data_IF_113819775417
#
_entry.id   IF_113819775417
#
_cell.length_a   1.000
_cell.length_b   1.000
_cell.length_c   1.000
_cell.angle_alpha   90.00
_cell.angle_beta   90.00
_cell.angle_gamma   90.00
#
_symmetry.space_group_name_H-M   'P 1'
#
loop_
_entity.id
_entity.type
_entity.pdbx_description
1 polymer ?
#
# COMPACT_ATOMS: atom_id res chain seq x y z
N UNK A 1 -18.46 41.82 -7.83
CA UNK A 1 -18.60 42.08 -6.72
C UNK A 1 -17.45 41.94 -6.02
N UNK A 2 -16.76 42.86 -5.12
CA UNK A 2 -15.17 42.66 -4.58
C UNK A 2 -15.79 42.51 -3.21
N UNK A 3 -14.77 41.50 -2.65
CA UNK A 3 -15.53 41.38 -1.16
C UNK A 3 -14.13 41.48 -0.58
N UNK A 4 -13.99 42.70 0.24
CA UNK A 4 -13.03 43.25 1.08
C UNK A 4 -13.09 42.89 2.47
N UNK A 5 -12.46 41.66 2.55
CA UNK A 5 -11.86 41.73 4.35
C UNK A 5 -11.16 42.80 5.37
N UNK A 6 -11.79 42.89 6.13
CA UNK A 6 -11.18 43.99 7.20
C UNK A 6 -10.31 43.15 8.12
N UNK A 7 -8.95 43.06 8.07
CA UNK A 7 -7.96 42.43 9.32
C UNK A 7 -7.82 42.79 10.48
N UNK A 8 -8.23 44.00 10.37
CA UNK A 8 -7.93 44.89 11.63
C UNK A 8 -9.04 44.16 12.80
N UNK A 9 -10.13 43.69 12.87
CA UNK A 9 -11.03 42.85 13.32
C UNK A 9 -10.60 41.55 13.62
N UNK A 10 -10.80 41.28 15.30
CA UNK A 10 -10.13 40.03 15.67
C UNK A 10 -10.99 38.67 15.45
N UNK A 11 -12.42 39.12 15.24
CA UNK A 11 -13.15 38.26 15.04
C UNK A 11 -13.12 37.64 13.67
N UNK A 12 -12.81 38.75 12.25
CA UNK A 12 -12.78 38.24 11.39
C UNK A 12 -11.18 37.65 11.36
N UNK A 13 -10.33 38.32 11.70
CA UNK A 13 -8.81 37.77 11.84
C UNK A 13 -9.00 35.62 12.28
N UNK A 14 -9.53 35.96 13.54
CA UNK A 14 -10.05 34.30 13.87
C UNK A 14 -11.09 33.48 13.15
N UNK A 15 -11.53 34.18 12.39
CA UNK A 15 -12.57 33.38 11.51
C UNK A 15 -12.09 32.49 10.27
N UNK A 16 -11.13 33.68 9.95
CA UNK A 16 -10.05 33.46 8.44
C UNK A 16 -9.03 32.28 8.82
N UNK A 17 -8.45 32.63 10.17
CA UNK A 17 -7.38 31.59 10.96
C UNK A 17 -8.05 30.50 10.63
N UNK A 18 -9.51 29.97 11.07
CA UNK A 18 -10.21 29.18 11.94
C UNK A 18 -10.47 28.07 10.43
N UNK A 19 -10.86 28.99 9.11
CA UNK A 19 -11.25 28.70 7.89
C UNK A 19 -9.98 28.19 7.21
N UNK A 20 -8.62 28.78 7.37
CA UNK A 20 -7.17 28.84 6.80
C UNK A 20 -7.14 27.13 7.41
N UNK A 21 -7.06 27.34 9.13
CA UNK A 21 -6.49 25.93 9.37
C UNK A 21 -7.33 24.88 9.46
N UNK A 22 -8.82 24.67 9.01
CA UNK A 22 -10.06 23.63 8.42
C UNK A 22 -9.29 23.56 7.00
N UNK A 23 -8.78 24.43 6.49
CA UNK A 23 -8.35 24.07 5.33
C UNK A 23 -7.26 23.39 4.81
N UNK A 24 -6.41 23.73 5.69
CA UNK A 24 -4.62 23.09 5.94
C UNK A 24 -5.06 21.75 6.86
N UNK A 25 -5.95 21.30 7.49
CA UNK A 25 -6.14 20.29 8.28
C UNK A 25 -6.39 19.19 7.43
N UNK A 26 -5.47 17.91 7.05
CA UNK A 26 -5.88 16.77 6.03
C UNK A 26 -7.04 16.06 6.64
N UNK A 27 -8.00 16.39 5.90
CA UNK A 27 -9.28 15.52 5.54
C UNK A 27 -8.60 13.87 5.94
N UNK A 28 -9.50 13.39 6.82
CA UNK A 28 -9.06 12.05 7.42
C UNK A 28 -9.72 11.09 6.03
N UNK A 29 -8.98 9.73 5.98
CA UNK A 29 -9.32 9.15 4.27
C UNK A 29 -10.64 8.05 4.99
N UNK A 30 -11.41 7.43 3.96
CA UNK A 30 -12.26 6.83 3.89
C UNK A 30 -11.49 5.39 3.57
N UNK A 31 -10.64 5.15 2.97
CA UNK A 31 -9.88 4.57 2.95
C UNK A 31 -8.96 3.95 4.36
N UNK A 32 -8.84 2.53 4.19
CA UNK A 32 -8.18 2.30 5.49
C UNK A 32 -8.95 1.87 6.82
N UNK A 33 -10.15 2.40 7.13
CA UNK A 33 -11.47 2.37 7.90
C UNK A 33 -11.98 1.04 7.76
N UNK A 34 -12.18 0.55 9.20
CA UNK A 34 -13.16 -0.57 9.09
C UNK A 34 -14.38 -0.46 9.34
N UNK A 35 -15.38 -1.13 8.92
CA UNK A 35 -16.57 -0.65 8.62
C UNK A 35 -17.34 -0.09 10.21
N UNK A 36 -16.87 -0.22 11.06
CA UNK A 36 -17.18 0.35 12.24
C UNK A 36 -16.55 2.08 12.61
N UNK A 37 -15.15 1.95 12.42
CA UNK A 37 -14.83 2.91 12.23
C UNK A 37 -15.13 4.13 11.07
N UNK A 38 -15.68 3.59 9.86
CA UNK A 38 -16.44 4.52 9.07
C UNK A 38 -17.86 4.59 9.10
N UNK A 39 -18.46 3.68 9.87
CA UNK A 39 -19.90 4.10 10.38
C UNK A 39 -19.74 5.46 11.48
N UNK A 40 -18.74 5.53 12.67
CA UNK A 40 -19.00 6.56 13.63
C UNK A 40 -18.55 7.32 12.86
N UNK A 41 -17.50 7.34 11.70
CA UNK A 41 -16.85 8.69 11.19
C UNK A 41 -18.19 9.56 10.43
N UNK A 42 -19.11 8.42 9.59
CA UNK A 42 -20.21 9.06 8.70
C UNK A 42 -21.62 9.70 9.56
N UNK A 43 -21.53 9.16 11.20
CA UNK A 43 -22.53 9.54 12.16
C UNK A 43 -22.08 11.05 12.43
N UNK A 44 -20.55 11.11 12.63
CA UNK A 44 -19.94 12.28 13.16
C UNK A 44 -19.98 13.33 12.19
N UNK A 45 -20.34 12.93 10.74
CA UNK A 45 -20.14 13.77 9.63
C UNK A 45 -21.69 14.27 8.93
N UNK A 46 -22.93 13.28 9.97
CA UNK A 46 -24.06 14.32 10.01
C UNK A 46 -24.74 12.95 9.12
N UNK A 47 -24.51 11.57 8.93
CA UNK A 47 -25.34 11.03 7.89
C UNK A 47 -26.13 10.20 9.15
N UNK A 48 -27.46 10.46 8.85
CA UNK A 48 -28.57 9.80 9.93
C UNK A 48 -28.73 8.59 10.34
N UNK A 49 -28.34 7.84 11.51
CA UNK A 49 -28.03 6.40 11.96
C UNK A 49 -28.70 5.35 11.15
N UNK A 50 -29.73 5.23 10.79
CA UNK A 50 -31.07 4.66 9.98
C UNK A 50 -30.47 4.73 8.59
N UNK A 51 -29.34 5.17 8.05
CA UNK A 51 -29.11 4.75 6.71
C UNK A 51 -27.56 4.98 7.10
N UNK A 52 -26.81 4.54 7.83
CA UNK A 52 -25.77 4.53 7.90
C UNK A 52 -25.10 3.12 7.16
N UNK A 53 -26.11 1.78 7.72
CA UNK A 53 -25.66 0.65 7.21
C UNK A 53 -25.42 0.53 5.78
N UNK A 54 -26.74 1.10 4.65
CA UNK A 54 -26.63 1.11 3.75
C UNK A 54 -25.69 2.02 3.16
N UNK A 55 -25.38 2.97 3.51
CA UNK A 55 -24.10 4.19 2.98
C UNK A 55 -22.65 3.61 3.06
N UNK A 56 -22.53 2.82 3.97
CA UNK A 56 -21.38 1.87 4.25
C UNK A 56 -21.10 1.06 2.93
N UNK A 57 -22.51 0.33 2.90
CA UNK A 57 -22.02 -1.00 1.75
C UNK A 57 -21.88 -0.51 0.35
N UNK A 58 -22.92 1.40 0.02
CA UNK A 58 -22.57 1.58 -1.08
C UNK A 58 -21.13 2.31 -0.90
N UNK A 59 -20.43 2.54 -0.51
CA UNK A 59 -19.21 3.35 -0.34
C UNK A 59 -18.40 2.38 -0.51
N UNK A 60 -18.03 1.14 0.61
CA UNK A 60 -17.27 -0.07 0.14
C UNK A 60 -17.31 -0.49 -1.28
N UNK A 61 -18.23 -0.69 -1.61
CA UNK A 61 -18.63 -1.13 -3.15
C UNK A 61 -17.80 -0.50 -4.40
N UNK A 62 -17.86 1.08 -4.17
CA UNK A 62 -17.34 1.91 -4.80
C UNK A 62 -16.23 2.52 -4.48
N UNK A 63 -15.34 1.93 -3.45
CA UNK A 63 -13.90 2.25 -3.10
C UNK A 63 -12.99 1.05 -3.25
N UNK A 64 -14.37 -0.02 -3.07
CA UNK A 64 -13.05 -1.02 -3.24
C UNK A 64 -13.57 -2.36 -4.60
N UNK A 65 -14.53 -1.94 -4.67
CA UNK A 65 -15.10 -3.25 -5.95
C UNK A 65 -14.83 -2.00 -7.25
N UNK A 66 -15.22 -1.16 -7.24
CA UNK A 66 -15.02 0.02 -8.66
C UNK A 66 -13.83 0.64 -8.76
N UNK A 67 -13.05 1.20 -7.40
CA UNK A 67 -11.60 1.63 -7.71
C UNK A 67 -11.92 3.20 -7.52
N UNK A 68 -13.15 3.95 -7.33
CA UNK A 68 -12.73 5.20 -7.91
C UNK A 68 -12.01 6.13 -6.50
N UNK A 69 -11.72 7.37 -6.91
CA UNK A 69 -10.79 8.09 -6.73
C UNK A 69 -11.38 9.95 -6.59
N UNK A 70 -12.38 9.83 -6.72
CA UNK A 70 -13.37 10.81 -6.52
C UNK A 70 -14.71 10.67 -6.15
N UNK A 71 -14.98 11.13 -5.08
CA UNK A 71 -16.49 11.52 -4.23
C UNK A 71 -17.39 11.64 -5.82
N UNK A 72 -17.48 12.04 -6.68
CA UNK A 72 -18.08 13.13 -7.86
C UNK A 72 -18.28 12.00 -8.76
N UNK A 73 -17.43 10.50 -8.74
CA UNK A 73 -17.92 9.93 -9.82
C UNK A 73 -19.04 8.55 -9.15
N UNK A 74 -19.65 9.03 -7.84
CA UNK A 74 -20.54 7.73 -7.43
C UNK A 74 -21.74 8.14 -7.75
N UNK A 75 -21.93 7.61 -8.75
CA UNK A 75 -23.48 8.05 -9.25
C UNK A 75 -25.07 7.58 -8.84
N UNK A 76 -24.64 6.61 -8.14
CA UNK A 76 -25.66 6.02 -6.94
C UNK A 76 -26.06 6.68 -5.72
N UNK A 77 -25.07 7.84 -5.15
CA UNK A 77 -25.15 8.60 -4.22
C UNK A 77 -25.71 9.96 -4.10
N UNK A 78 -26.55 10.55 -3.58
CA UNK A 78 -27.35 11.60 -3.78
C UNK A 78 -25.79 12.97 -3.94
N UNK A 79 -26.31 14.05 -4.77
CA UNK A 79 -25.49 15.37 -4.81
C UNK A 79 -25.13 15.95 -3.80
N UNK A 80 -25.91 16.12 -2.89
CA UNK A 80 -25.64 16.49 -1.15
C UNK A 80 -25.07 15.65 -0.37
N UNK A 81 -25.73 14.49 -0.20
CA UNK A 81 -24.43 13.50 0.10
C UNK A 81 -22.52 13.47 -0.01
N UNK A 82 -22.33 13.24 -1.72
CA UNK A 82 -21.06 13.47 -2.36
C UNK A 82 -20.62 14.83 -1.69
N UNK A 83 -21.25 15.73 -1.40
CA UNK A 83 -21.07 17.35 -1.05
C UNK A 83 -19.99 17.09 0.19
N UNK A 84 -21.07 16.68 1.30
CA UNK A 84 -20.23 16.43 2.15
C UNK A 84 -19.67 15.73 2.52
N UNK A 85 -19.46 14.18 1.65
CA UNK A 85 -18.42 13.42 2.01
C UNK A 85 -16.78 14.23 1.38
N UNK A 86 -17.02 14.53 0.57
CA UNK A 86 -16.15 15.59 -0.43
C UNK A 86 -15.59 16.76 0.87
N UNK A 87 -16.43 17.64 1.81
CA UNK A 87 -16.34 18.30 2.64
C UNK A 87 -15.21 17.52 3.93
N UNK A 88 -15.78 16.77 4.26
CA UNK A 88 -15.10 16.00 5.27
C UNK A 88 -14.08 15.02 5.31
N UNK A 89 -14.37 14.69 4.03
CA UNK A 89 -13.34 13.24 4.13
C UNK A 89 -12.65 13.08 2.60
N UNK A 90 -11.48 11.92 2.13
CA UNK A 90 -10.73 12.38 0.58
C UNK A 90 -10.55 10.47 0.57
N UNK A 91 -10.61 10.27 -0.73
CA UNK A 91 -10.19 8.82 -0.94
C UNK A 91 -8.81 9.24 -1.97
N UNK A 92 -8.25 10.11 -1.79
CA UNK A 92 -7.30 10.18 -2.93
C UNK A 92 -6.15 9.20 -2.52
N UNK A 93 -5.21 9.29 -4.14
CA UNK A 93 -4.36 8.28 -4.18
C UNK A 93 -3.41 8.95 -3.92
N UNK A 94 -1.88 8.07 -3.59
CA UNK A 94 -0.36 8.66 -3.41
C UNK A 94 -0.38 9.14 -4.74
N UNK A 95 0.75 10.27 -4.66
CA UNK A 95 1.56 10.44 -6.00
C UNK A 95 2.37 9.64 -6.39
N UNK A 96 2.28 9.07 -7.65
CA UNK A 96 3.57 8.60 -8.38
C UNK A 96 3.97 9.10 -8.95
N UNK A 97 5.44 9.05 -7.95
CA UNK A 97 6.71 10.09 -8.50
C UNK A 97 7.16 9.69 -9.53
N UNK A 98 7.64 8.33 -9.67
CA UNK A 98 8.53 7.21 -10.78
C UNK A 98 7.72 5.75 -10.79
N UNK A 99 8.02 5.81 -12.38
CA UNK A 99 7.11 4.59 -12.85
C UNK A 99 8.10 3.84 -13.55
N UNK A 100 8.72 2.67 -12.91
CA UNK A 100 9.76 1.81 -14.20
C UNK A 100 9.04 0.60 -14.61
N UNK A 101 9.18 0.49 -15.74
CA UNK A 101 8.85 -0.93 -16.64
C UNK A 101 10.13 -1.29 -17.02
N UNK A 102 9.73 -2.99 -16.15
CA UNK A 102 11.38 -3.84 -16.82
C UNK A 102 10.66 -4.53 -18.04
N UNK A 103 11.81 -5.32 -18.80
CA UNK A 103 11.15 -5.85 -19.93
C UNK A 103 10.78 -7.11 -19.59
N UNK A 104 10.73 -7.65 -18.44
CA UNK A 104 10.17 -8.76 -17.84
C UNK A 104 8.24 -8.55 -17.44
N UNK A 105 8.34 -7.27 -17.92
CA UNK A 105 6.99 -6.81 -17.32
C UNK A 105 6.87 -6.55 -15.95
N UNK A 106 7.81 -6.62 -15.22
CA UNK A 106 7.90 -5.91 -13.69
C UNK A 106 7.52 -4.93 -13.40
N UNK A 107 7.18 -4.19 -13.26
CA UNK A 107 6.67 -2.97 -12.06
C UNK A 107 7.03 -2.19 -10.62
N UNK A 108 7.80 -1.11 -10.85
CA UNK A 108 8.05 -0.56 -9.84
C UNK A 108 7.67 0.84 -9.57
N UNK A 109 6.49 1.03 -8.65
CA UNK A 109 6.29 2.34 -8.53
C UNK A 109 6.86 3.29 -7.38
N UNK A 110 7.17 4.35 -7.19
CA UNK A 110 7.62 5.06 -6.15
C UNK A 110 6.34 6.08 -5.67
N UNK A 111 5.96 5.70 -5.18
CA UNK A 111 5.07 6.80 -4.27
C UNK A 111 5.19 7.52 -3.32
N UNK A 112 4.88 8.76 -3.15
CA UNK A 112 4.55 9.56 -2.13
C UNK A 112 3.73 10.12 -1.77
N UNK A 113 3.57 9.85 -0.03
CA UNK A 113 2.73 10.11 0.80
C UNK A 113 2.96 11.22 1.83
N UNK A 114 2.18 11.99 2.63
CA UNK A 114 1.62 13.28 3.06
C UNK A 114 3.07 12.82 4.47
N UNK A 115 3.74 14.19 5.09
CA UNK A 115 4.29 13.79 6.00
C UNK A 115 3.92 13.08 7.14
N UNK A 116 2.58 13.24 7.65
CA UNK A 116 2.01 12.59 8.79
C UNK A 116 2.73 12.39 10.18
N UNK A 117 3.38 13.51 10.44
CA UNK A 117 4.41 13.88 11.42
C UNK A 117 5.79 13.77 11.52
N UNK A 118 6.14 13.20 9.84
CA UNK A 118 7.47 12.80 9.29
C UNK A 118 7.92 14.28 8.95
N UNK A 119 7.45 15.74 9.44
CA UNK A 119 8.30 16.64 9.12
C UNK A 119 8.06 17.12 7.62
N UNK A 120 8.23 16.12 6.79
CA UNK A 120 8.52 16.11 5.13
C UNK A 120 7.74 14.72 4.46
N UNK A 121 7.27 15.08 3.15
CA UNK A 121 6.77 14.38 2.17
C UNK A 121 7.44 12.74 2.49
N UNK A 122 6.97 11.68 2.50
CA UNK A 122 7.63 10.34 2.96
C UNK A 122 7.55 9.57 1.19
N UNK A 123 8.72 8.77 0.96
CA UNK A 123 8.42 7.97 -0.03
C UNK A 123 8.91 6.44 0.02
N UNK A 124 7.93 5.84 -0.76
CA UNK A 124 8.13 4.24 -0.37
C UNK A 124 8.08 3.19 -1.92
N UNK A 125 8.51 2.55 -1.97
CA UNK A 125 8.35 1.29 -3.39
C UNK A 125 6.98 0.60 -3.00
N UNK A 126 6.63 -0.05 -3.94
CA UNK A 126 6.17 -0.94 -4.37
C UNK A 126 6.36 -1.41 -5.87
N UNK A 127 6.10 -3.35 -6.11
CA UNK A 127 6.51 -3.76 -6.88
C UNK A 127 5.58 -4.67 -7.59
N UNK A 128 5.17 -4.74 -8.74
CA UNK A 128 4.29 -5.17 -9.16
C UNK A 128 4.91 -6.60 -9.81
N UNK A 129 4.71 -8.11 -9.81
CA UNK A 129 5.71 -9.10 -10.56
C UNK A 129 4.35 -9.85 -11.05
N UNK A 130 4.43 -9.15 -13.02
CA UNK A 130 3.91 -10.39 -13.39
C UNK A 130 4.04 -11.64 -13.97
N UNK A 131 3.42 -13.21 -13.66
CA UNK A 131 3.63 -14.28 -13.81
C UNK A 131 2.62 -14.90 -14.52
N UNK A 132 3.00 -16.19 -15.26
CA UNK A 132 2.05 -16.90 -15.75
C UNK A 132 0.88 -17.13 -14.89
N UNK A 133 -0.29 -16.55 -15.31
CA UNK A 133 -1.80 -16.34 -14.46
C UNK A 133 -1.88 -16.05 -13.48
N UNK A 134 -0.75 -15.44 -13.13
CA UNK A 134 -0.86 -14.56 -11.65
C UNK A 134 0.25 -13.45 -11.39
N UNK A 135 -0.70 -12.35 -10.32
CA UNK A 135 0.05 -11.23 -10.50
C UNK A 135 0.43 -10.80 -9.21
N UNK A 136 1.66 -10.62 -8.41
CA UNK A 136 2.05 -10.41 -7.45
C UNK A 136 2.36 -9.01 -6.81
N UNK A 137 2.04 -8.42 -6.29
CA UNK A 137 1.99 -7.42 -5.57
C UNK A 137 2.60 -7.24 -4.29
N UNK A 138 3.94 -7.10 -4.10
CA UNK A 138 4.61 -6.39 -2.94
C UNK A 138 3.97 -5.39 -2.36
N UNK A 139 4.37 -4.98 -1.26
CA UNK A 139 3.54 -3.94 -0.71
C UNK A 139 4.25 -3.75 0.99
N UNK A 140 4.70 -2.13 0.82
CA UNK A 140 5.25 -1.66 1.93
C UNK A 140 4.74 -1.52 3.39
N UNK A 141 5.60 -1.56 4.70
CA UNK A 141 4.79 -1.12 5.59
C UNK A 141 5.10 -0.39 6.57
N UNK A 142 6.10 -0.05 6.15
CA UNK A 142 6.88 1.30 6.56
C UNK A 142 8.19 2.21 6.08
N UNK A 143 8.29 3.08 5.92
CA UNK A 143 9.08 3.90 5.29
C UNK A 143 10.46 3.75 6.36
N UNK A 144 11.42 3.17 5.23
CA UNK A 144 12.66 2.21 6.12
C UNK A 144 12.45 1.58 7.05
N UNK A 145 13.39 0.95 8.20
CA UNK A 145 13.48 -0.27 8.55
C UNK A 145 14.24 -0.51 9.49
N UNK A 146 13.78 -0.90 10.72
CA UNK A 146 14.51 -1.17 12.37
C UNK A 146 15.42 -2.33 12.12
N UNK A 147 15.53 -2.98 11.12
CA UNK A 147 16.37 -4.36 11.74
C UNK A 147 17.86 -4.29 11.50
N UNK A 148 18.20 -3.71 10.63
CA UNK A 148 19.49 -3.18 9.84
C UNK A 148 19.95 -4.08 9.38
N UNK A 149 19.27 -4.69 8.93
CA UNK A 149 19.94 -5.84 7.62
C UNK A 149 20.81 -5.79 7.06
N UNK A 150 21.84 -5.97 6.59
CA UNK A 150 22.97 -5.44 6.50
C UNK A 150 23.02 -6.48 4.72
N UNK A 151 22.02 -7.36 4.16
CA UNK A 151 22.02 -7.31 2.81
C UNK A 151 20.74 -6.51 2.14
N UNK A 152 20.10 -5.73 3.02
CA UNK A 152 18.79 -5.21 2.60
C UNK A 152 18.78 -3.91 2.11
N UNK A 153 18.55 -2.91 1.62
CA UNK A 153 19.23 -1.70 0.96
C UNK A 153 18.13 -0.99 2.05
N UNK A 154 16.77 -1.18 2.31
CA UNK A 154 15.86 -0.86 3.28
C UNK A 154 16.64 -0.71 4.63
N UNK A 155 17.58 -2.06 4.82
CA UNK A 155 18.01 -2.12 6.37
C UNK A 155 18.87 -0.78 6.39
N UNK A 156 19.91 -0.32 5.47
CA UNK A 156 20.56 0.80 5.34
C UNK A 156 19.88 1.96 5.81
N UNK A 157 18.72 1.79 5.64
CA UNK A 157 18.08 3.52 6.23
C UNK A 157 17.43 3.67 7.55
N UNK A 158 17.65 4.45 7.95
CA UNK A 158 16.53 4.95 9.32
C UNK A 158 15.43 4.95 9.24
N UNK A 159 14.74 4.11 10.05
CA UNK A 159 13.48 4.16 10.35
C UNK A 159 12.62 5.52 9.97
N UNK A 160 11.23 6.10 9.52
CA UNK A 160 11.18 7.80 9.68
C UNK A 160 9.84 6.89 10.45
N UNK A 161 9.00 6.46 10.01
CA UNK A 161 7.30 6.00 10.56
C UNK A 161 6.78 4.83 9.77
N UNK A 162 5.93 4.56 10.76
CA UNK A 162 5.05 3.28 10.32
C UNK A 162 4.23 4.16 9.10
N UNK A 163 3.42 2.97 8.25
CA UNK A 163 2.54 3.29 7.25
C UNK A 163 1.38 3.40 8.07
N UNK A 164 0.22 4.49 7.74
CA UNK A 164 -1.38 3.62 8.50
C UNK A 164 -1.54 2.50 7.33
N UNK A 165 -3.05 2.02 7.58
CA UNK A 165 -3.84 1.20 7.03
C UNK A 165 -4.25 1.84 5.71
N UNK A 166 -4.52 3.24 5.42
CA UNK A 166 -5.11 3.73 4.26
C UNK A 166 -3.18 3.84 3.59
N UNK A 167 -2.63 3.99 3.76
CA UNK A 167 -1.33 4.33 2.83
C UNK A 167 -0.89 3.05 2.28
N UNK A 168 -1.29 1.32 2.84
CA UNK A 168 -1.25 0.18 2.87
C UNK A 168 -1.88 -0.18 1.77
N UNK A 169 -3.20 0.07 2.52
CA UNK A 169 -4.26 -0.35 1.01
C UNK A 169 -4.08 0.98 -0.23
N UNK A 170 -3.73 1.82 -0.10
CA UNK A 170 -3.40 2.74 -1.57
C UNK A 170 -2.30 2.48 -2.43
N UNK A 171 -1.28 2.07 -2.00
CA UNK A 171 -0.51 1.15 -2.56
C UNK A 171 -1.22 0.26 -3.31
N UNK A 172 -1.92 -1.19 -2.67
CA UNK A 172 -3.19 -1.86 -4.05
C UNK A 172 -4.06 -1.06 -4.47
N UNK A 173 -4.76 -0.36 -4.23
CA UNK A 173 -5.75 0.53 -5.48
C UNK A 173 -5.02 1.26 -6.75
N UNK A 174 -4.28 2.12 -6.13
CA UNK A 174 -3.14 2.82 -7.03
C UNK A 174 -2.56 1.51 -7.87
N UNK A 175 -1.94 0.53 -7.48
CA UNK A 175 -1.65 -0.58 -8.13
C UNK A 175 -2.65 -1.09 -9.23
N UNK A 176 -3.63 -1.54 -8.84
CA UNK A 176 -5.20 -1.72 -9.55
C UNK A 176 -5.44 -0.57 -10.40
N UNK A 177 -5.37 0.87 -10.31
CA UNK A 177 -5.84 2.08 -11.55
C UNK A 177 -5.07 1.65 -12.06
N UNK A 178 -3.40 1.76 -11.83
CA UNK A 178 -2.43 1.57 -12.83
C UNK A 178 -2.38 0.38 -13.92
N UNK A 179 -2.88 -0.72 -13.59
CA UNK A 179 -3.28 -1.85 -14.27
C UNK A 179 -4.14 -1.77 -15.01
N UNK A 180 -5.07 -0.86 -14.64
CA UNK A 180 -6.44 -1.30 -15.16
C UNK A 180 -7.35 -2.54 -14.66
N UNK A 181 -7.35 -2.97 -13.62
CA UNK A 181 -7.74 -4.19 -12.70
C UNK A 181 -9.00 -4.13 -12.01
N UNK A 182 -9.82 -2.55 -12.23
CA UNK A 182 -10.98 -2.21 -11.73
C UNK A 182 -11.87 -2.69 -12.89
N UNK A 183 -13.33 -3.11 -12.63
CA UNK A 183 -14.41 -3.27 -13.85
C UNK A 183 -14.35 -2.05 -14.52
N UNK A 184 -14.80 -2.02 -15.92
CA UNK A 184 -14.84 -1.32 -16.87
C UNK A 184 -13.19 -0.16 -16.61
N UNK A 185 -12.47 -0.83 -16.53
CA UNK A 185 -11.05 0.02 -16.40
C UNK A 185 -10.39 -0.67 -18.01
N UNK A 186 -9.90 -0.11 -19.06
CA UNK A 186 -9.06 -0.69 -19.87
C UNK A 186 -7.57 -0.92 -18.94
N UNK A 187 -6.99 -1.66 -19.50
CA UNK A 187 -5.32 -2.25 -19.70
C UNK A 187 -4.43 -1.17 -20.52
N UNK A 188 -3.60 -0.26 -19.73
CA UNK A 188 -2.73 0.53 -20.76
C UNK A 188 -2.33 -0.24 -21.87
N UNK A 189 -1.48 0.29 -22.97
CA UNK A 189 -1.01 -0.23 -23.89
C UNK A 189 0.33 -0.64 -23.64
N UNK A 190 0.83 -1.57 -23.93
CA UNK A 190 2.10 -2.47 -23.32
C UNK A 190 2.15 -2.98 -22.21
N UNK A 191 1.52 -3.28 -21.26
CA UNK A 191 1.19 -3.70 -19.82
C UNK A 191 1.27 -5.42 -20.53
N UNK A 192 2.45 -5.94 -19.40
CA UNK A 192 2.31 -7.26 -19.76
C UNK A 192 1.42 -8.06 -18.71
N UNK A 193 -0.08 -7.85 -18.81
CA UNK A 193 -0.51 -8.30 -17.79
C UNK A 193 -1.43 -9.44 -18.22
N UNK A 194 -2.08 -10.37 -17.33
CA UNK A 194 -2.73 -11.18 -17.72
C UNK A 194 -4.05 -11.17 -18.82
N UNK A 195 -4.26 -11.64 -19.67
CA UNK A 195 -5.32 -11.21 -20.69
C UNK A 195 -6.72 -11.46 -20.55
N UNK A 196 -6.85 -12.24 -19.25
CA UNK A 196 -8.15 -12.43 -18.67
C UNK A 196 -7.76 -12.62 -17.35
N UNK A 197 -9.53 -11.93 -16.65
CA UNK A 197 -9.21 -12.37 -15.43
C UNK A 197 -8.50 -10.82 -14.60
N UNK A 198 -8.44 -11.67 -12.95
CA UNK A 198 -7.68 -10.46 -12.62
C UNK A 198 -6.79 -10.06 -12.45
N UNK A 199 -5.52 -8.95 -12.54
CA UNK A 199 -4.55 -8.65 -12.62
C UNK A 199 -3.51 -8.65 -11.68
N UNK A 200 -4.39 -8.22 -10.72
CA UNK A 200 -3.11 -8.65 -9.24
C UNK A 200 -4.28 -9.74 -8.53
N UNK A 201 -3.74 -11.09 -8.64
CA UNK A 201 -4.08 -12.03 -7.46
C UNK A 201 -3.84 -12.67 -6.20
N UNK A 202 -2.39 -11.88 -5.98
CA UNK A 202 -1.85 -12.05 -4.97
C UNK A 202 -1.03 -11.14 -4.14
N UNK A 203 -0.91 -10.31 -2.55
CA UNK A 203 -0.19 -9.21 -1.86
C UNK A 203 0.98 -10.16 -1.15
N UNK A 204 1.74 -9.60 -1.11
CA UNK A 204 2.80 -9.73 -0.08
C UNK A 204 3.38 -8.49 0.20
N UNK A 205 3.48 -8.35 1.61
CA UNK A 205 4.30 -7.63 2.52
C UNK A 205 5.79 -7.69 2.50
N UNK A 206 6.23 -8.01 1.93
CA UNK A 206 8.16 -7.86 1.48
C UNK A 206 8.61 -6.46 0.78
N UNK A 207 7.77 -5.59 0.99
CA UNK A 207 8.02 -4.06 0.31
C UNK A 207 9.09 -3.61 1.63
N UNK A 208 8.98 -2.26 1.79
CA UNK A 208 9.76 -1.70 2.94
C UNK A 208 9.17 -1.58 4.71
N UNK A 209 9.90 -1.69 5.39
CA UNK A 209 9.92 -2.25 6.68
C UNK A 209 9.72 -3.47 7.07
N UNK A 210 8.65 -3.78 8.33
CA UNK A 210 9.06 -5.15 8.93
C UNK A 210 7.71 -5.01 9.43
N UNK A 211 6.15 -5.80 8.78
CA UNK A 211 5.54 -5.86 9.30
C UNK A 211 4.60 -6.14 10.52
N UNK A 212 5.48 -6.88 11.37
CA UNK A 212 5.28 -7.24 13.00
C UNK A 212 5.21 -6.08 13.37
N UNK A 213 6.05 -5.18 12.90
CA UNK A 213 6.50 -3.97 13.83
C UNK A 213 5.81 -2.72 13.57
N UNK A 214 4.58 -2.99 12.42
CA UNK A 214 3.60 -2.46 12.31
C UNK A 214 2.22 -3.44 12.33
N UNK A 215 2.19 -4.10 13.18
CA UNK A 215 0.72 -5.42 13.13
C UNK A 215 -0.29 -4.83 13.22
N UNK A 216 -0.69 -3.82 13.75
CA UNK A 216 -2.47 -3.29 13.85
C UNK A 216 -2.92 -2.68 12.75
N UNK A 217 -1.98 -2.08 11.90
CA UNK A 217 -2.38 -1.13 10.48
C UNK A 217 -2.15 -2.34 9.63
N UNK A 218 -1.19 -3.23 9.68
CA UNK A 218 -0.82 -4.18 8.47
C UNK A 218 -1.98 -5.29 8.60
N UNK A 219 -2.51 -5.91 9.79
CA UNK A 219 -3.31 -6.13 10.04
C UNK A 219 -4.97 -5.75 9.52
N UNK A 220 -5.05 -4.28 10.17
CA UNK A 220 -6.26 -4.03 9.01
C UNK A 220 -6.22 -3.90 8.09
N UNK A 221 -5.26 -3.44 7.52
CA UNK A 221 -5.53 -3.22 5.65
C UNK A 221 -5.55 -5.06 5.25
N UNK A 222 -5.12 -5.67 5.87
CA UNK A 222 -4.96 -7.09 5.34
C UNK A 222 -6.20 -7.50 5.77
N UNK A 223 -7.11 -7.29 6.76
CA UNK A 223 -8.77 -7.56 6.92
C UNK A 223 -9.41 -6.76 6.24
N UNK A 224 -9.41 -5.59 5.28
CA UNK A 224 -10.02 -4.83 4.83
C UNK A 224 -9.77 -5.36 2.75
N UNK A 225 -8.44 -5.76 2.74
CA UNK A 225 -7.98 -6.60 1.21
C UNK A 225 -8.23 -7.72 1.13
N UNK A 226 -8.84 -8.75 2.31
CA UNK A 226 -9.31 -9.97 2.33
C UNK A 226 -11.15 -9.60 2.79
N UNK A 227 -11.40 -8.71 2.52
CA UNK A 227 -13.34 -8.75 2.79
C UNK A 227 -13.65 -9.00 1.22
N UNK A 228 -14.40 -10.18 1.56
CA UNK A 228 -15.74 -10.65 0.43
C UNK A 228 -16.26 -9.64 -0.38
N UNK A 229 -17.10 -8.84 0.49
CA UNK A 229 -17.25 -7.75 -0.20
C UNK A 229 -16.73 -6.64 -1.07
N UNK A 230 -15.67 -6.64 -0.93
CA UNK A 230 -14.41 -5.57 -1.16
C UNK A 230 -13.81 -5.95 -2.24
N UNK A 231 -12.61 -5.93 -1.66
CA UNK A 231 -10.94 -6.21 -2.89
C UNK A 231 -10.95 -7.82 -2.78
N UNK A 232 -11.75 -8.57 -2.48
CA UNK A 232 -11.90 -9.95 -1.83
C UNK A 232 -10.69 -11.05 -2.48
N UNK A 233 -9.86 -10.10 -1.56
CA UNK A 233 -8.36 -10.99 -1.84
C UNK A 233 -8.33 -12.50 -1.24
N UNK A 234 -7.52 -13.68 -1.40
CA UNK A 234 -7.78 -15.05 -0.67
C UNK A 234 -6.78 -14.06 0.22
N UNK A 235 -7.74 -14.45 2.12
CA UNK A 235 -7.06 -14.20 3.06
C UNK A 235 -5.82 -15.05 3.45
N UNK A 236 -5.51 -16.17 2.87
CA UNK A 236 -4.07 -16.67 2.71
C UNK A 236 -3.24 -15.75 2.08
N UNK A 237 -2.16 -15.32 2.91
CA UNK A 237 -0.90 -15.11 2.14
C UNK A 237 -0.50 -16.36 1.37
N UNK A 238 -0.67 -16.19 0.19
CA UNK A 238 -1.18 -17.74 -0.69
C UNK A 238 -0.17 -17.44 -1.33
N UNK A 239 0.69 -18.54 -0.44
CA UNK A 239 2.51 -19.33 -1.01
C UNK A 239 2.59 -18.71 -1.50
N UNK A 240 3.35 -17.76 -0.91
CA UNK A 240 4.79 -17.65 -1.80
C UNK A 240 5.59 -19.14 -1.88
N UNK A 241 5.85 -20.02 -2.86
CA UNK A 241 6.74 -21.04 -2.61
C UNK A 241 7.60 -20.35 -3.20
N UNK A 242 8.77 -20.17 -2.24
CA UNK A 242 10.10 -19.69 -2.60
C UNK A 242 10.55 -20.68 -3.48
N UNK A 243 11.18 -20.64 -4.29
CA UNK A 243 12.07 -21.37 -5.71
C UNK A 243 12.63 -22.47 -4.52
N UNK A 244 12.40 -23.33 -5.46
CA UNK A 244 12.75 -25.24 -4.60
C UNK A 244 14.40 -24.86 -3.56
N UNK A 245 15.25 -24.30 -3.95
CA UNK A 245 16.65 -23.84 -3.08
C UNK A 245 16.38 -22.83 -1.50
N UNK A 246 14.97 -22.57 -1.42
CA UNK A 246 14.66 -21.84 -0.25
C UNK A 246 14.05 -22.52 0.92
N UNK A 247 13.23 -23.91 0.42
CA UNK A 247 12.57 -24.76 1.43
C UNK A 247 13.00 -25.39 2.29
N UNK A 248 14.52 -25.31 2.88
CA UNK A 248 15.19 -25.79 3.59
C UNK A 248 15.11 -25.44 4.96
N UNK A 249 14.84 -24.20 5.23
CA UNK A 249 15.44 -23.61 6.28
C UNK A 249 13.88 -22.67 7.35
N UNK A 250 12.66 -23.01 7.17
CA UNK A 250 11.58 -22.59 7.27
C UNK A 250 11.44 -23.46 9.26
N UNK A 251 11.79 -22.19 10.04
CA UNK A 251 11.73 -22.71 11.64
C UNK A 251 10.15 -22.24 11.82
N UNK A 252 9.66 -22.55 12.79
CA UNK A 252 7.82 -22.73 12.91
C UNK A 252 8.10 -21.38 14.04
N UNK A 253 7.48 -20.23 13.95
CA UNK A 253 7.28 -18.78 14.43
C UNK A 253 5.79 -18.97 15.20
N UNK A 254 6.21 -19.29 16.74
CA UNK A 254 5.07 -20.26 17.59
C UNK A 254 4.05 -18.94 18.22
N UNK A 255 3.97 -17.88 17.68
CA UNK A 255 2.89 -16.64 18.02
C UNK A 255 2.13 -16.57 17.04
N UNK A 256 1.77 -17.16 16.22
CA UNK A 256 0.97 -17.39 15.19
C UNK A 256 -0.44 -17.77 15.45
N UNK A 257 -0.56 -18.93 16.83
CA UNK A 257 -1.45 -19.76 17.00
C UNK A 257 -2.92 -19.19 17.64
N UNK A 258 -2.99 -17.84 17.80
CA UNK A 258 -4.16 -17.26 18.26
C UNK A 258 -4.84 -16.15 17.72
N UNK A 259 -4.56 -16.34 16.24
CA UNK A 259 -5.44 -15.56 15.04
C UNK A 259 -5.22 -16.19 13.84
N UNK A 260 -6.44 -16.82 13.45
CA UNK A 260 -6.93 -17.16 12.53
C UNK A 260 -7.52 -15.99 11.90
N UNK A 261 -7.01 -16.02 10.01
CA UNK A 261 -6.60 -16.46 8.99
C UNK A 261 -4.89 -16.59 8.89
N UNK A 262 -4.15 -15.87 9.04
CA UNK A 262 -2.89 -15.43 8.55
C UNK A 262 -2.38 -16.88 8.88
N UNK A 263 -1.80 -17.79 8.17
CA UNK A 263 -1.03 -18.92 8.72
C UNK A 263 0.62 -19.22 7.72
N UNK A 264 1.00 -18.07 7.24
CA UNK A 264 2.15 -18.38 6.64
C UNK A 264 2.37 -16.42 6.44
N UNK A 265 3.87 -15.90 7.11
CA UNK A 265 4.74 -14.85 6.97
C UNK A 265 5.70 -15.50 6.79
N UNK A 266 6.67 -15.47 5.60
CA UNK A 266 8.10 -16.18 5.43
C UNK A 266 9.06 -15.02 6.05
N UNK A 267 10.02 -16.01 6.97
CA UNK A 267 11.07 -15.97 7.23
C UNK A 267 12.45 -15.41 6.58
N UNK A 268 12.57 -13.80 6.65
CA UNK A 268 13.55 -13.19 5.89
C UNK A 268 14.74 -13.86 5.65
N UNK A 269 15.52 -14.80 6.27
CA UNK A 269 16.68 -15.46 6.64
C UNK A 269 16.66 -16.45 4.72
N UNK A 270 15.70 -16.25 4.54
CA UNK A 270 16.11 -17.09 2.73
C UNK A 270 15.46 -16.44 1.46
N UNK A 271 15.31 -15.49 1.68
CA UNK A 271 14.80 -14.49 0.51
C UNK A 271 15.39 -13.65 -0.08
N UNK A 272 17.05 -13.17 -0.10
CA UNK A 272 17.84 -12.46 -0.31
C UNK A 272 18.11 -12.87 -1.81
N UNK A 273 18.29 -14.28 -2.32
CA UNK A 273 18.62 -14.44 -3.65
C UNK A 273 17.94 -14.18 -4.42
N UNK A 274 16.29 -14.41 -4.00
CA UNK A 274 15.22 -13.89 -5.37
C UNK A 274 15.45 -12.81 -5.65
N UNK A 275 15.49 -11.84 -4.96
CA UNK A 275 15.14 -10.49 -4.97
C UNK A 275 16.57 -9.69 -5.56
N UNK A 276 17.84 -10.45 -5.49
CA UNK A 276 18.75 -10.07 -5.94
C UNK A 276 19.31 -10.48 -7.76
N UNK A 277 18.18 -11.57 -8.04
CA UNK A 277 18.24 -12.20 -9.72
C UNK A 277 16.83 -11.21 -10.51
N UNK A 278 16.31 -10.77 -9.97
CA UNK A 278 15.32 -10.34 -10.83
C UNK A 278 15.85 -9.06 -10.99
N UNK A 279 16.42 -8.49 -9.94
CA UNK A 279 17.00 -6.54 -10.04
C UNK A 279 18.47 -6.72 -10.90
N UNK A 280 18.78 -7.61 -11.58
CA UNK A 280 19.90 -8.05 -12.08
C UNK A 280 20.02 -7.41 -13.74
N UNK A 281 19.11 -7.29 -14.10
CA UNK A 281 19.12 -6.70 -15.68
C UNK A 281 18.21 -5.27 -15.50
N UNK A 282 18.29 -4.69 -14.30
CA UNK A 282 17.85 -2.92 -14.31
C UNK A 282 19.35 -2.63 -13.55
N UNK A 283 19.34 -1.64 -14.59
CA UNK A 283 20.76 -1.24 -14.55
C UNK A 283 20.72 0.45 -13.65
N UNK A 284 21.28 0.10 -12.59
CA UNK A 284 21.12 1.25 -11.54
C UNK A 284 22.05 2.32 -11.78
N UNK A 285 21.20 3.28 -12.22
CA UNK A 285 21.74 4.29 -12.44
C UNK A 285 21.63 5.61 -11.29
N UNK A 286 22.13 5.17 -10.39
CA UNK A 286 22.43 6.59 -9.22
C UNK A 286 23.80 7.07 -9.85
N UNK A 287 23.42 8.11 -9.95
CA UNK A 287 24.42 9.24 -10.35
C UNK A 287 24.97 10.04 -9.19
N UNK A 288 26.54 9.78 -9.13
CA UNK A 288 27.65 9.52 -8.43
C UNK A 288 28.53 8.67 -7.54
N UNK A 289 29.27 8.59 -8.25
CA UNK A 289 30.46 7.78 -7.42
C UNK A 289 30.99 6.28 -7.43
N UNK A 290 32.14 5.79 -8.01
CA UNK A 290 33.01 4.84 -9.09
C UNK A 290 32.96 3.52 -7.89
N UNK A 291 32.98 2.35 -8.84
CA UNK A 291 32.85 0.82 -8.02
C UNK A 291 33.80 0.70 -7.17
N UNK A 292 33.25 0.42 -6.17
CA UNK A 292 34.54 -0.78 -4.84
C UNK A 292 33.68 -1.94 -5.43
N UNK A 293 35.13 -2.63 -5.43
CA UNK A 293 35.10 -4.55 -6.02
C UNK A 293 34.14 -5.14 -4.93
N UNK A 294 33.18 -6.01 -5.16
CA UNK A 294 32.47 -7.10 -4.47
C UNK A 294 33.45 -8.71 -5.13
N UNK A 295 34.33 -9.12 -4.28
CA UNK A 295 34.66 -10.08 -4.52
C UNK A 295 34.16 -11.49 -4.80
N UNK A 296 33.71 -12.48 -5.15
CA UNK A 296 32.55 -12.98 -5.40
C UNK A 296 32.84 -14.18 -4.28
N UNK A 297 32.00 -14.61 -3.26
CA UNK A 297 31.96 -15.68 -2.01
C UNK A 297 32.14 -16.96 -2.87
N UNK A 298 32.76 -17.60 -2.70
CA UNK A 298 32.63 -18.87 -2.85
C UNK A 298 32.64 -19.89 -2.21
N UNK A 299 31.42 -20.58 -2.36
CA UNK A 299 30.75 -21.90 -1.31
C UNK A 299 32.20 -22.68 -1.28
N UNK A 300 31.80 -22.84 0.34
CA UNK A 300 33.23 -24.12 0.55
C UNK A 300 32.51 -26.01 0.47
N UNK A 301 33.31 -26.33 -0.56
CA UNK A 301 32.65 -27.72 -1.12
C UNK A 301 32.99 -28.41 0.26
N UNK A 302 31.65 -29.38 0.39
CA UNK A 302 31.69 -30.62 1.57
C UNK A 302 32.62 -31.64 1.08
N UNK A 303 33.38 -31.77 2.22
CA UNK A 303 34.20 -33.65 2.46
C UNK A 303 33.71 -33.96 2.71
N UNK A 304 33.39 -35.50 2.10
CA UNK A 304 32.77 -36.75 3.19
C UNK A 304 33.86 -37.07 3.64
N UNK A 305 33.01 -37.48 4.99
CA UNK A 305 33.66 -38.42 5.93
C UNK A 305 32.67 -39.85 6.01
N UNK A 306 33.42 -40.89 5.18
CA UNK A 306 32.65 -42.41 5.38
C UNK A 306 33.14 -42.93 7.01
N UNK A 307 32.84 -42.84 8.09
CA UNK A 307 32.89 -44.61 8.50
C UNK A 307 31.37 -44.88 9.70
#
# INVERSE_FOLDING_TARGET
>A
MSISFDLTIDDTRDQLARHARASLEAKPSLIGMSREEMAAALIAAGVPERQVKMRISQLWHWLYVRGVSDFADMRNISKDLRAMLAQHFTIARPEVVEEQISQDGTRKWLFRFPPRGAGRPVEIESVYIPEEGRGTLCISSQVGCTLTCSFCHTGTQKLVRNLTSEEILAQLLTARDRLGDFPDKDTPDGAMVPAEGRKITNIVMMGMGEPLYNFEEVKKALLIASDGDGLSFPSAASRFQPPASCRRFIAPATRLASCSPFRYMPCATSCATFWCRSTKNIRWLSSSKPAANIRACRTPSASRLNM
#
